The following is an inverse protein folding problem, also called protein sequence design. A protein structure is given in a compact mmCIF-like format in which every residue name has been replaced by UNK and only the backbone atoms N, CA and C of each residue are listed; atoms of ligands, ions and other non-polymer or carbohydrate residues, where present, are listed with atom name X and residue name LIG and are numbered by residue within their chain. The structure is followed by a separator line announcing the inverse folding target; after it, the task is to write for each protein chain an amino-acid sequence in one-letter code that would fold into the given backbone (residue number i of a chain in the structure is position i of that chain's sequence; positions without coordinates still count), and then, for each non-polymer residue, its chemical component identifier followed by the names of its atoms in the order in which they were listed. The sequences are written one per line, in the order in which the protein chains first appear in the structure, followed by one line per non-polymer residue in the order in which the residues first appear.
data_IF_718944112789
#
_entry.id   IF_718944112789
#
_cell.length_a   1.000
_cell.length_b   1.000
_cell.length_c   1.000
_cell.angle_alpha   90.00
_cell.angle_beta   90.00
_cell.angle_gamma   90.00
#
_symmetry.space_group_name_H-M   'P 1'
#
loop_
_entity.id
_entity.type
_entity.pdbx_description
1 polymer ?
#
# COMPACT_ATOMS: atom_id res chain seq x y z
N UNK A 1 -20.51 12.90 9.17
CA UNK A 1 -21.55 13.23 9.90
C UNK A 1 -21.53 13.14 11.44
N UNK A 2 -20.76 12.17 11.69
CA UNK A 2 -20.29 11.64 13.28
C UNK A 2 -19.34 12.59 13.65
N UNK A 3 -18.27 12.92 13.34
CA UNK A 3 -17.01 13.63 13.48
C UNK A 3 -17.67 14.36 14.15
N UNK A 4 -18.51 15.10 13.10
CA UNK A 4 -19.14 16.67 13.03
C UNK A 4 -20.03 16.45 13.90
N UNK A 5 -20.91 15.71 14.37
CA UNK A 5 -21.35 15.26 15.43
C UNK A 5 -20.62 15.38 17.40
N UNK A 6 -19.49 15.27 16.71
CA UNK A 6 -18.76 15.66 18.18
C UNK A 6 -17.43 16.46 18.10
N UNK A 7 -18.30 18.02 17.28
CA UNK A 7 -17.63 18.86 17.16
C UNK A 7 -16.28 18.84 16.45
N UNK A 8 -16.30 18.13 15.71
CA UNK A 8 -14.70 17.99 14.97
C UNK A 8 -14.64 18.12 13.09
N UNK A 9 -14.32 19.14 12.70
CA UNK A 9 -14.56 19.57 11.42
C UNK A 9 -13.31 18.66 10.65
N UNK A 10 -13.66 18.42 10.08
CA UNK A 10 -12.40 17.61 8.84
C UNK A 10 -11.76 18.75 7.50
N UNK A 11 -10.43 18.92 7.12
CA UNK A 11 -10.12 20.10 6.44
C UNK A 11 -10.05 19.32 5.35
N UNK A 12 -9.93 18.28 5.10
CA UNK A 12 -9.27 16.85 4.12
C UNK A 12 -10.52 15.71 4.13
N UNK A 13 -10.94 15.57 2.86
CA UNK A 13 -11.73 14.17 2.70
C UNK A 13 -10.79 13.47 1.91
N UNK A 14 -10.56 12.18 1.84
CA UNK A 14 -9.83 11.19 1.43
C UNK A 14 -11.07 10.07 1.42
N UNK A 15 -11.40 10.18 -0.44
CA UNK A 15 -12.43 8.69 -0.34
C UNK A 15 -11.98 7.68 -1.25
N UNK A 16 -11.80 6.62 -0.19
CA UNK A 16 -11.41 5.34 -0.61
C UNK A 16 -12.29 4.81 -1.52
N UNK A 17 -12.09 4.17 -2.59
CA UNK A 17 -12.69 3.80 -3.55
C UNK A 17 -12.35 2.38 -4.35
N UNK A 18 -12.70 1.67 -5.03
CA UNK A 18 -12.14 0.52 -5.52
C UNK A 18 -11.87 0.66 -7.37
N UNK A 19 -13.06 2.02 -7.71
CA UNK A 19 -12.86 2.37 -9.31
C UNK A 19 -12.83 4.03 -9.32
N UNK A 20 -12.20 4.39 -10.24
CA UNK A 20 -12.29 6.16 -10.12
C UNK A 20 -13.55 6.59 -10.64
N UNK A 21 -13.96 7.87 -9.92
CA UNK A 21 -15.22 8.38 -9.45
C UNK A 21 -15.20 9.32 -11.20
N UNK A 22 -16.07 8.79 -11.99
CA UNK A 22 -16.18 10.10 -13.08
C UNK A 22 -17.03 11.36 -12.79
N UNK A 23 -18.07 11.00 -12.19
CA UNK A 23 -18.96 12.23 -11.99
C UNK A 23 -17.82 13.36 -11.07
N UNK A 24 -17.73 14.29 -11.46
CA UNK A 24 -16.96 15.70 -10.57
C UNK A 24 -17.75 16.19 -10.27
N UNK A 25 -19.25 15.98 -10.42
CA UNK A 25 -20.39 16.25 -9.54
C UNK A 25 -20.44 15.76 -7.66
N UNK A 26 -19.73 14.84 -7.88
CA UNK A 26 -19.65 13.99 -6.69
C UNK A 26 -19.08 14.69 -5.77
N UNK A 27 -17.70 14.82 -6.21
CA UNK A 27 -16.53 15.42 -5.40
C UNK A 27 -17.47 16.94 -4.79
N UNK A 28 -17.93 17.72 -5.67
CA UNK A 28 -18.57 19.03 -4.94
C UNK A 28 -19.71 19.10 -4.08
N UNK A 29 -20.33 17.91 -4.49
CA UNK A 29 -21.63 17.46 -3.49
C UNK A 29 -20.93 16.81 -1.90
N UNK A 30 -20.16 16.11 -1.97
CA UNK A 30 -19.21 15.67 -0.90
C UNK A 30 -18.87 17.22 0.19
N UNK A 31 -18.26 18.21 -0.73
CA UNK A 31 -17.11 19.36 -0.10
C UNK A 31 -18.79 19.84 0.47
N UNK A 32 -19.63 20.28 -0.36
CA UNK A 32 -21.08 20.73 0.34
C UNK A 32 -21.11 20.54 1.76
N UNK A 33 -21.35 18.89 1.79
CA UNK A 33 -22.02 17.80 2.48
C UNK A 33 -20.83 17.87 4.03
N UNK A 34 -20.07 18.56 3.64
CA UNK A 34 -18.61 18.16 4.65
C UNK A 34 -18.26 19.70 4.96
N UNK A 35 -18.51 20.64 4.25
CA UNK A 35 -18.48 21.90 4.58
C UNK A 35 -16.81 22.14 4.40
N UNK A 36 -15.88 21.67 3.29
CA UNK A 36 -14.87 21.90 2.93
C UNK A 36 -15.04 22.08 1.44
N UNK A 37 -13.15 22.75 1.14
CA UNK A 37 -13.19 23.59 -0.33
C UNK A 37 -13.53 22.17 -0.91
N UNK A 38 -13.92 22.35 -2.21
CA UNK A 38 -13.71 21.23 -3.38
C UNK A 38 -12.38 20.47 -3.76
N UNK A 39 -11.83 21.03 -3.53
CA UNK A 39 -10.48 20.81 -4.05
C UNK A 39 -9.74 19.76 -2.55
N UNK A 40 -10.30 20.01 -1.44
CA UNK A 40 -10.31 19.33 -0.62
C UNK A 40 -10.57 17.70 -0.33
N UNK A 41 -11.07 17.38 -1.17
CA UNK A 41 -12.14 15.80 -1.56
C UNK A 41 -11.19 15.32 -2.88
N UNK A 42 -10.23 14.43 -2.02
CA UNK A 42 -9.42 14.08 -2.56
C UNK A 42 -9.62 11.95 -2.61
N UNK A 43 -9.55 11.89 -4.04
CA UNK A 43 -9.88 10.64 -4.60
C UNK A 43 -8.39 9.62 -3.98
N UNK A 44 -8.84 7.80 -3.85
CA UNK A 44 -7.86 7.19 -2.85
C UNK A 44 -8.20 5.96 -3.49
N UNK A 45 -7.91 5.60 -4.85
CA UNK A 45 -8.47 4.20 -5.44
C UNK A 45 -7.56 2.75 -4.46
N UNK A 46 -7.89 2.16 -4.64
CA UNK A 46 -7.09 0.95 -4.36
C UNK A 46 -6.45 0.34 -5.49
N UNK A 47 -4.92 -0.03 -5.18
CA UNK A 47 -4.08 0.52 -5.98
C UNK A 47 -3.48 -1.09 -5.47
N UNK A 48 -2.30 -2.07 -7.05
CA UNK A 48 -1.89 -3.30 -6.88
C UNK A 48 -0.86 -3.03 -6.24
N UNK A 49 0.33 -1.76 -6.02
CA UNK A 49 1.36 -1.41 -5.68
C UNK A 49 1.19 -0.50 -4.22
N UNK A 50 1.54 -0.98 -2.94
CA UNK A 50 0.94 0.45 -2.55
C UNK A 50 2.02 1.70 -2.42
N UNK A 51 3.08 1.46 -3.52
CA UNK A 51 4.63 2.84 -3.14
C UNK A 51 3.56 3.31 -4.03
N UNK A 52 2.70 3.03 -4.91
CA UNK A 52 1.96 4.46 -5.79
C UNK A 52 1.09 5.29 -5.57
N UNK A 53 0.77 4.42 -4.05
CA UNK A 53 -0.30 5.75 -3.38
C UNK A 53 0.21 7.31 -3.36
N UNK A 54 1.61 7.71 -3.05
CA UNK A 54 2.00 8.96 -3.25
C UNK A 54 2.01 9.32 -4.52
N UNK A 55 2.06 8.88 -5.61
CA UNK A 55 1.91 9.22 -7.16
C UNK A 55 0.43 9.86 -7.67
N UNK A 56 -0.20 8.70 -7.27
CA UNK A 56 -1.79 9.32 -7.48
C UNK A 56 -2.68 10.07 -6.45
N UNK A 57 -2.41 10.18 -5.22
CA UNK A 57 -2.54 11.58 -4.40
C UNK A 57 -1.84 13.03 -4.97
N UNK A 58 -1.02 12.79 -5.65
CA UNK A 58 -0.09 13.93 -6.53
C UNK A 58 -0.83 14.41 -7.54
N UNK A 59 -1.42 13.10 -8.55
CA UNK A 59 -2.21 13.69 -9.33
C UNK A 59 -3.72 14.32 -8.87
N UNK A 60 -4.00 14.71 -7.86
CA UNK A 60 -4.89 15.55 -7.14
C UNK A 60 -4.36 16.60 -6.15
N UNK A 61 -3.30 16.98 -6.57
CA UNK A 61 -2.60 18.01 -5.77
C UNK A 61 -2.35 18.20 -4.51
N UNK A 62 -2.22 17.09 -4.00
CA UNK A 62 -2.82 16.67 -2.05
C UNK A 62 -1.79 17.19 -1.35
N UNK A 63 -0.40 17.18 -2.01
CA UNK A 63 0.36 18.02 -0.86
C UNK A 63 0.68 19.86 -1.54
N UNK A 64 -0.03 20.29 -2.39
CA UNK A 64 -0.41 21.52 -2.29
C UNK A 64 -1.61 21.87 -1.57
N UNK A 65 -2.42 21.19 -1.33
CA UNK A 65 -3.81 21.43 -0.60
C UNK A 65 -3.47 21.68 0.96
N UNK A 66 -2.92 20.32 1.11
CA UNK A 66 -2.53 20.20 2.58
C UNK A 66 -1.43 21.67 3.08
N UNK A 67 -0.48 21.51 2.30
CA UNK A 67 0.48 23.35 2.40
C UNK A 67 -0.42 24.39 2.57
N UNK A 68 -1.43 24.60 1.87
CA UNK A 68 -2.44 25.53 1.68
C UNK A 68 -3.42 25.38 3.21
N UNK A 69 -3.65 24.37 3.87
CA UNK A 69 -4.41 24.29 4.76
C UNK A 69 -3.54 24.63 5.71
N UNK A 70 -2.38 24.39 5.69
CA UNK A 70 -0.97 24.74 6.76
C UNK A 70 -0.45 25.77 7.02
N UNK A 71 -0.52 26.64 6.13
CA UNK A 71 0.10 27.87 5.75
C UNK A 71 1.32 27.77 5.72
N UNK A 72 1.78 26.68 4.77
CA UNK A 72 2.80 26.39 4.24
C UNK A 72 3.05 26.96 2.96
N UNK A 73 4.54 27.43 2.34
CA UNK A 73 4.88 27.64 0.80
C UNK A 73 4.77 26.33 0.43
N UNK A 74 4.01 26.11 -0.48
CA UNK A 74 4.35 24.68 -0.81
C UNK A 74 5.61 25.05 -2.29
N UNK A 75 6.22 23.68 -2.37
CA UNK A 75 7.46 23.79 -2.79
C UNK A 75 7.03 22.53 -3.98
N UNK A 76 7.75 22.85 -4.75
CA UNK A 76 7.40 22.10 -6.04
C UNK A 76 7.83 20.33 -5.90
N UNK A 77 7.37 19.63 -5.64
CA UNK A 77 7.75 17.79 -5.31
C UNK A 77 8.34 17.67 -6.50
N UNK A 78 9.79 16.74 -6.15
CA UNK A 78 10.42 16.10 -7.03
C UNK A 78 10.23 14.58 -6.79
N UNK A 79 9.41 14.10 -7.69
CA UNK A 79 9.51 12.07 -7.38
C UNK A 79 10.26 11.28 -8.52
N UNK A 80 10.98 12.20 -8.87
CA UNK A 80 12.18 11.48 -9.48
C UNK A 80 12.40 10.19 -8.88
N UNK A 81 12.94 9.65 -7.89
CA UNK A 81 13.97 9.02 -7.55
C UNK A 81 12.26 7.98 -7.31
N UNK A 82 11.21 7.94 -6.59
CA UNK A 82 10.08 7.61 -5.87
C UNK A 82 9.84 6.80 -7.53
N UNK A 83 9.50 7.55 -8.95
CA UNK A 83 9.57 6.75 -10.23
C UNK A 83 10.01 5.66 -9.90
N UNK A 84 11.13 5.82 -10.40
CA UNK A 84 12.48 5.19 -11.05
C UNK A 84 12.31 3.80 -9.87
N UNK A 85 11.62 4.02 -8.46
CA UNK A 85 12.03 2.86 -7.79
C UNK A 85 10.95 2.03 -7.96
N UNK A 86 9.87 2.73 -8.39
CA UNK A 86 8.41 1.75 -9.01
C UNK A 86 8.43 1.23 -10.36
N UNK A 87 9.57 1.76 -11.16
CA UNK A 87 9.88 1.52 -12.26
C UNK A 87 10.93 -0.26 -12.29
N UNK A 88 11.59 0.29 -11.09
CA UNK A 88 12.31 -1.25 -10.80
C UNK A 88 10.92 -2.39 -10.27
N UNK A 89 9.72 -1.69 -9.56
CA UNK A 89 9.11 -2.99 -8.73
C UNK A 89 8.45 -3.64 -10.36
N UNK A 90 8.20 -2.14 -10.99
CA UNK A 90 7.15 -3.34 -12.14
C UNK A 90 7.93 -3.64 -13.29
N UNK A 91 9.39 -3.75 -13.28
CA UNK A 91 10.32 -4.43 -14.16
C UNK A 91 10.62 -5.51 -13.69
N UNK A 92 10.18 -5.91 -12.76
CA UNK A 92 10.84 -7.52 -12.37
C UNK A 92 10.27 -8.68 -12.71
N UNK A 93 11.35 -9.14 -13.25
CA UNK A 93 11.43 -11.10 -14.21
C UNK A 93 11.20 -12.15 -13.32
N UNK A 94 12.17 -12.43 -12.32
CA UNK A 94 12.35 -13.36 -11.44
C UNK A 94 10.80 -13.79 -10.61
N UNK A 95 10.54 -14.54 -10.10
CA UNK A 95 9.86 -15.07 -9.17
C UNK A 95 10.24 -16.05 -7.92
N UNK A 96 10.13 -15.48 -6.30
CA UNK A 96 11.21 -16.65 -5.80
C UNK A 96 9.90 -16.37 -4.42
N UNK A 97 10.01 -18.25 -4.46
CA UNK A 97 8.89 -18.36 -3.38
C UNK A 97 9.65 -18.77 -1.94
N UNK A 98 8.76 -17.80 -0.61
CA UNK A 98 9.16 -18.22 0.22
C UNK A 98 8.40 -18.52 1.04
N UNK A 99 8.56 -19.65 1.81
CA UNK A 99 7.49 -20.36 3.15
C UNK A 99 7.52 -19.41 3.99
N UNK A 100 6.48 -18.97 4.68
CA UNK A 100 6.30 -18.12 6.19
C UNK A 100 5.60 -19.59 6.62
N UNK A 101 6.30 -20.04 7.79
CA UNK A 101 5.91 -20.52 8.71
C UNK A 101 5.45 -19.84 10.39
N UNK A 102 4.29 -20.28 10.57
CA UNK A 102 3.94 -19.48 11.69
C UNK A 102 2.69 -19.41 12.05
N UNK A 103 2.31 -19.45 13.76
CA UNK A 103 1.10 -19.69 14.28
C UNK A 103 0.15 -18.44 13.54
N UNK A 104 -0.99 -18.76 13.34
CA UNK A 104 -2.05 -17.43 12.99
C UNK A 104 -1.86 -17.04 11.61
N UNK A 105 -1.08 -17.70 10.62
CA UNK A 105 -1.01 -17.16 9.48
C UNK A 105 -2.09 -16.93 8.60
N UNK A 106 -3.14 -17.07 8.97
CA UNK A 106 -4.56 -17.16 8.31
C UNK A 106 -4.96 -15.64 8.76
N UNK A 107 -4.12 -14.83 9.86
CA UNK A 107 -4.15 -13.30 10.03
C UNK A 107 -2.96 -12.72 9.33
N UNK A 108 -3.04 -12.33 8.17
CA UNK A 108 -1.67 -12.07 7.20
C UNK A 108 -1.26 -10.58 7.86
N UNK A 109 -1.88 -9.74 8.54
CA UNK A 109 -2.08 -8.21 9.53
C UNK A 109 -0.59 -8.59 10.52
N UNK A 110 -0.79 -9.82 11.13
CA UNK A 110 0.29 -10.14 12.32
C UNK A 110 1.54 -10.36 11.76
N UNK A 111 1.83 -10.41 10.48
CA UNK A 111 3.19 -10.75 9.63
C UNK A 111 3.44 -9.80 8.67
N UNK A 112 2.45 -8.89 8.74
CA UNK A 112 2.71 -7.13 7.78
C UNK A 112 4.18 -6.92 7.38
N UNK A 113 4.64 -6.50 8.52
CA UNK A 113 6.11 -6.18 8.78
C UNK A 113 7.31 -6.82 7.58
N UNK A 114 6.76 -8.55 8.12
CA UNK A 114 7.84 -9.52 7.57
C UNK A 114 7.59 -9.68 6.00
N UNK A 115 6.15 -9.62 5.66
CA UNK A 115 5.68 -10.04 4.36
C UNK A 115 6.13 -8.30 3.54
N UNK A 116 6.33 -7.31 4.04
CA UNK A 116 6.74 -6.07 3.57
C UNK A 116 8.17 -6.04 3.45
N UNK A 117 9.34 -6.77 4.65
CA UNK A 117 10.25 -6.24 4.59
C UNK A 117 10.52 -7.73 3.39
N UNK A 118 10.15 -8.85 2.96
CA UNK A 118 10.33 -9.46 1.69
C UNK A 118 10.35 -8.76 0.83
N UNK A 119 9.08 -8.16 0.79
CA UNK A 119 8.90 -7.50 -0.38
C UNK A 119 10.10 -6.55 -0.96
N UNK A 120 10.66 -5.41 0.09
CA UNK A 120 11.70 -4.92 -0.62
C UNK A 120 13.04 -5.63 -0.60
N UNK A 121 13.11 -6.38 -0.46
CA UNK A 121 14.14 -7.44 -0.82
C UNK A 121 14.51 -8.14 -1.63
N UNK A 122 12.68 -8.29 -1.80
CA UNK A 122 12.34 -8.54 -3.55
C UNK A 122 12.46 -7.08 -4.40
N UNK A 123 12.25 -6.30 -4.31
CA UNK A 123 12.42 -5.00 -5.37
C UNK A 123 13.90 -4.79 -5.10
N UNK A 124 15.06 -4.63 -4.21
CA UNK A 124 16.54 -4.59 -4.76
C UNK A 124 16.99 -6.26 -5.22
N UNK A 125 16.45 -6.91 -5.38
CA UNK A 125 17.09 -8.23 -6.46
C UNK A 125 16.30 -8.31 -7.16
N UNK A 126 15.47 -7.67 -8.56
CA UNK A 126 14.96 -8.03 -8.99
C UNK A 126 13.94 -8.82 -9.43
N UNK A 127 13.19 -9.53 -8.06
CA UNK A 127 12.01 -10.54 -7.69
C UNK A 127 10.90 -10.26 -7.02
N UNK A 128 9.87 -10.99 -7.59
CA UNK A 128 8.89 -10.97 -6.53
C UNK A 128 8.82 -12.36 -5.78
N UNK A 129 8.34 -11.82 -4.39
CA UNK A 129 8.21 -12.69 -3.72
C UNK A 129 6.70 -13.35 -3.69
N UNK A 130 6.79 -14.47 -3.67
CA UNK A 130 5.54 -15.43 -3.79
C UNK A 130 5.75 -15.96 -2.02
N UNK A 131 4.55 -15.69 -1.40
CA UNK A 131 5.20 -15.82 0.12
C UNK A 131 4.08 -17.52 0.54
N UNK A 132 4.32 -18.58 0.50
CA UNK A 132 3.24 -19.60 0.93
C UNK A 132 3.20 -19.61 2.59
N UNK A 133 1.76 -19.18 2.86
CA UNK A 133 1.45 -19.26 4.25
C UNK A 133 1.47 -20.65 4.90
N UNK A 134 2.18 -21.14 5.91
CA UNK A 134 2.50 -22.31 6.16
C UNK A 134 1.69 -22.05 7.75
N UNK A 135 0.86 -22.77 8.02
CA UNK A 135 0.57 -23.05 9.26
C UNK A 135 0.86 -24.01 10.28
N UNK A 136 2.30 -23.70 11.10
CA UNK A 136 2.44 -24.76 12.36
C UNK A 136 2.11 -25.71 12.84
N UNK A 137 0.97 -25.57 13.02
CA UNK A 137 0.11 -26.03 13.90
C UNK A 137 -0.13 -27.46 13.83
N UNK A 138 -0.63 -27.20 12.12
CA UNK A 138 -1.27 -29.03 11.50
C UNK A 138 0.01 -29.27 10.82
N UNK A 139 1.58 -28.87 10.81
CA UNK A 139 2.51 -29.13 10.69
C UNK A 139 3.10 -30.84 11.34
N UNK A 140 3.24 -31.70 10.98
CA UNK A 140 4.21 -33.02 11.40
C UNK A 140 5.09 -33.68 10.29
N UNK A 141 6.19 -34.32 11.35
CA UNK A 141 7.35 -34.75 10.31
C UNK A 141 7.08 -35.33 9.10
N UNK A 142 5.69 -36.04 9.38
CA UNK A 142 5.35 -36.95 7.90
C UNK A 142 4.80 -35.84 6.58
N UNK A 143 3.98 -35.08 6.81
CA UNK A 143 3.81 -33.49 5.95
C UNK A 143 4.97 -32.72 5.79
N UNK A 144 5.60 -32.51 6.30
CA UNK A 144 7.00 -31.77 6.38
C UNK A 144 7.52 -32.50 5.10
N UNK A 145 7.90 -33.57 5.07
CA UNK A 145 8.97 -34.47 4.68
C UNK A 145 8.04 -34.76 2.98
N UNK A 146 6.57 -34.55 2.66
CA UNK A 146 5.92 -34.57 1.78
C UNK A 146 5.73 -33.46 0.96
N UNK A 147 5.52 -32.35 1.58
CA UNK A 147 4.76 -31.12 0.76
C UNK A 147 6.08 -30.01 0.79
N UNK A 148 6.90 -29.96 2.07
CA UNK A 148 7.99 -28.85 1.66
C UNK A 148 9.32 -29.09 1.59
N UNK A 149 9.72 -29.17 0.42
CA UNK A 149 11.53 -29.34 0.38
C UNK A 149 12.08 -28.10 1.35
N UNK A 150 12.36 -28.30 2.46
CA UNK A 150 13.50 -28.03 2.99
C UNK A 150 14.51 -27.24 2.20
N UNK A 151 14.32 -25.88 1.89
CA UNK A 151 15.79 -25.18 1.07
C UNK A 151 17.11 -25.60 2.20
N UNK A 152 17.61 -26.03 1.99
CA UNK A 152 19.02 -26.23 2.44
C UNK A 152 19.29 -24.68 1.59
N UNK A 153 19.90 -23.92 2.62
CA UNK A 153 20.87 -22.99 2.69
C UNK A 153 22.11 -23.13 2.29
N UNK A 154 22.65 -23.20 0.73
CA UNK A 154 23.83 -22.91 0.65
C UNK A 154 24.85 -21.93 0.23
N UNK A 155 25.73 -21.37 1.51
CA UNK A 155 26.41 -20.60 1.69
C UNK A 155 27.36 -20.08 0.77
N UNK A 156 27.53 -21.19 -0.58
CA UNK A 156 28.74 -20.76 -1.72
C UNK A 156 27.75 -20.55 -3.01
N UNK A 157 26.56 -20.40 -2.78
CA UNK A 157 25.46 -19.47 -4.10
C UNK A 157 25.54 -18.33 -3.12
#
# INVERSE_FOLDING_TARGET
KELQGMGISPDIIVLRCDEPIEDENIFRKIANFCNVESDCVIENMTIPVLYEAPLMLEKSNFSTVVCKILNLDPKEIDMTEWTEMLDRVHARSKTVKIALCGKYVQLHDAYLSVAEALAHGGYENDAKVDIEWVDTEFLTKKNISENYRLIKWDPEQ
#
